data_IF_560833667996
#
_entry.id   IF_560833667996
#
_cell.length_a   1.000
_cell.length_b   1.000
_cell.length_c   1.000
_cell.angle_alpha   90.00
_cell.angle_beta   90.00
_cell.angle_gamma   90.00
#
_symmetry.space_group_name_H-M   'P 1'
#
loop_
_entity.id
_entity.type
_entity.pdbx_description
1 polymer ?
#
# COMPACT_ATOMS: atom_id res chain seq x y z
N UNK A 1 23.41 -9.68 -9.18
CA UNK A 1 22.57 -10.63 -8.31
C UNK A 1 21.04 -10.63 -8.42
N UNK A 2 20.57 -11.64 -8.70
CA UNK A 2 19.01 -11.37 -9.08
C UNK A 2 17.97 -10.91 -8.05
N UNK A 3 18.31 -10.23 -7.07
CA UNK A 3 17.96 -8.94 -6.32
C UNK A 3 17.84 -7.65 -6.96
N UNK A 4 19.19 -7.25 -7.49
CA UNK A 4 19.34 -6.03 -8.59
C UNK A 4 18.07 -5.92 -9.61
N UNK A 5 18.05 -7.35 -10.28
CA UNK A 5 17.08 -7.52 -11.65
C UNK A 5 15.72 -7.36 -11.30
N UNK A 6 15.34 -7.93 -10.20
CA UNK A 6 13.89 -7.61 -10.36
C UNK A 6 13.72 -6.56 -9.55
N UNK A 7 14.59 -5.86 -8.56
CA UNK A 7 14.44 -4.49 -7.86
C UNK A 7 14.52 -2.88 -9.22
N UNK A 8 15.19 -3.51 -10.13
CA UNK A 8 15.49 -2.61 -11.83
C UNK A 8 13.91 -2.15 -11.87
N UNK A 9 12.89 -3.58 -12.30
CA UNK A 9 12.18 -3.68 -13.13
C UNK A 9 10.60 -2.75 -12.40
N UNK A 10 10.54 -2.82 -10.96
CA UNK A 10 9.40 -2.54 -10.09
C UNK A 10 10.02 -1.03 -9.74
N UNK A 11 11.60 -0.35 -9.54
CA UNK A 11 11.72 0.79 -9.27
C UNK A 11 11.03 2.22 -10.17
N UNK A 12 11.05 1.39 -11.53
CA UNK A 12 10.51 3.20 -12.03
C UNK A 12 8.99 3.52 -11.44
N UNK A 13 8.18 2.79 -10.94
CA UNK A 13 6.77 2.96 -9.98
C UNK A 13 6.98 4.37 -9.17
N UNK A 14 8.48 4.32 -8.32
CA UNK A 14 8.45 5.54 -7.86
C UNK A 14 9.28 6.89 -8.63
N UNK A 15 9.45 6.51 -9.67
CA UNK A 15 10.18 7.41 -10.47
C UNK A 15 9.68 8.72 -10.43
N UNK A 16 10.27 9.74 -10.72
CA UNK A 16 9.63 11.22 -10.65
C UNK A 16 8.42 11.63 -11.48
N UNK A 17 8.54 10.97 -12.81
CA UNK A 17 7.38 10.86 -13.40
C UNK A 17 6.35 10.73 -12.79
N UNK A 18 6.35 9.10 -12.26
CA UNK A 18 5.23 8.46 -11.63
C UNK A 18 4.74 8.86 -10.66
N UNK A 19 5.60 9.56 -9.42
CA UNK A 19 5.36 10.25 -8.82
C UNK A 19 4.54 11.27 -8.96
N UNK A 20 5.09 12.20 -9.65
CA UNK A 20 4.38 13.65 -10.07
C UNK A 20 2.71 13.37 -10.34
N UNK A 21 2.79 11.85 -11.22
CA UNK A 21 1.00 11.47 -11.76
C UNK A 21 1.04 11.18 -10.59
N UNK A 22 0.75 10.17 -9.39
CA UNK A 22 0.51 10.06 -8.48
C UNK A 22 0.13 10.67 -7.79
N UNK A 23 0.53 12.04 -7.12
CA UNK A 23 0.43 13.42 -6.45
C UNK A 23 -0.55 13.61 -6.33
N UNK A 24 -1.31 13.96 -7.71
CA UNK A 24 -3.02 14.70 -8.03
C UNK A 24 -4.11 13.60 -7.54
N UNK A 25 -3.85 12.40 -7.85
CA UNK A 25 -4.64 11.45 -7.41
C UNK A 25 -4.47 11.29 -5.73
N UNK A 26 -3.54 11.08 -4.85
CA UNK A 26 -3.14 11.38 -3.65
C UNK A 26 -3.93 12.03 -3.08
N UNK A 27 -3.98 13.64 -3.11
CA UNK A 27 -4.72 14.53 -3.06
C UNK A 27 -5.66 14.80 -3.28
N UNK A 28 -6.69 14.52 -4.51
CA UNK A 28 -7.27 14.38 -4.58
C UNK A 28 -8.50 13.43 -4.04
N UNK A 29 -8.13 12.17 -3.43
CA UNK A 29 -8.09 10.85 -2.70
C UNK A 29 -8.40 11.29 -1.13
N UNK A 30 -7.32 12.07 -0.74
CA UNK A 30 -7.37 12.26 0.56
C UNK A 30 -7.92 13.67 0.92
N UNK A 31 -8.23 14.57 -0.10
CA UNK A 31 -9.15 15.34 0.33
C UNK A 31 -10.90 14.93 0.36
N UNK A 32 -11.22 14.13 -0.46
CA UNK A 32 -12.68 13.48 -0.56
C UNK A 32 -12.27 12.33 1.04
N UNK A 33 -11.43 11.84 1.46
CA UNK A 33 -11.66 11.30 2.17
C UNK A 33 -11.56 11.88 4.04
N UNK A 34 -11.23 13.41 3.65
CA UNK A 34 -11.17 13.95 4.75
C UNK A 34 -12.16 14.72 4.83
N UNK A 35 -12.80 15.03 3.75
CA UNK A 35 -13.87 16.25 3.53
C UNK A 35 -15.23 15.31 4.04
N UNK A 36 -15.10 13.50 3.57
CA UNK A 36 -16.09 13.00 4.77
C UNK A 36 -16.29 12.46 5.87
N UNK A 37 -15.38 13.01 6.77
CA UNK A 37 -15.22 12.55 8.15
C UNK A 37 -16.54 13.55 9.10
N UNK A 38 -17.08 13.08 9.79
CA UNK A 38 -18.11 13.84 10.63
C UNK A 38 -17.29 14.61 11.75
N UNK A 39 -17.85 16.09 12.16
CA UNK A 39 -17.34 17.11 12.63
C UNK A 39 -17.81 17.20 13.96
N UNK A 40 -17.40 16.81 15.26
CA UNK A 40 -17.91 16.83 16.35
C UNK A 40 -18.44 15.18 16.82
N UNK A 41 -17.90 14.18 15.73
CA UNK A 41 -18.38 12.81 16.40
C UNK A 41 -16.99 12.05 16.35
N UNK A 42 -17.32 11.22 17.32
CA UNK A 42 -16.25 10.29 17.53
C UNK A 42 -16.03 8.79 16.07
N UNK A 43 -15.18 8.54 15.33
CA UNK A 43 -14.88 7.44 14.42
C UNK A 43 -13.52 7.22 14.69
N UNK A 44 -13.46 5.92 14.15
CA UNK A 44 -12.42 5.40 13.53
C UNK A 44 -11.40 5.85 12.71
N UNK A 45 -10.15 6.67 12.95
CA UNK A 45 -9.64 6.78 12.28
C UNK A 45 -8.66 6.02 11.21
N UNK A 46 -8.26 4.56 11.56
CA UNK A 46 -7.71 3.48 11.00
C UNK A 46 -8.59 3.47 9.63
N UNK A 47 -9.71 2.92 10.45
CA UNK A 47 -10.53 2.64 9.08
C UNK A 47 -10.76 3.36 7.81
N UNK A 48 -11.55 4.63 9.03
CA UNK A 48 -12.07 5.85 7.86
C UNK A 48 -10.94 6.35 6.97
N UNK A 49 -9.51 6.57 7.33
CA UNK A 49 -8.55 7.27 6.31
C UNK A 49 -7.41 6.19 6.66
N UNK A 50 -6.58 5.89 7.08
CA UNK A 50 -5.36 5.22 6.74
C UNK A 50 -5.61 3.50 5.98
N UNK A 51 -6.39 2.85 6.23
CA UNK A 51 -6.62 1.68 5.72
C UNK A 51 -7.56 2.18 4.35
N UNK A 52 -8.22 3.22 4.62
CA UNK A 52 -8.97 3.83 3.16
C UNK A 52 -7.81 4.32 2.21
N UNK A 53 -7.01 5.34 2.49
CA UNK A 53 -6.39 5.79 1.52
C UNK A 53 -5.17 4.70 1.40
N UNK A 54 -5.00 3.98 2.30
CA UNK A 54 -3.33 3.15 1.86
C UNK A 54 -3.78 1.90 0.84
N UNK A 55 -5.40 1.44 1.08
CA UNK A 55 -5.62 0.39 0.01
C UNK A 55 -6.15 0.85 -0.97
N UNK A 56 -6.48 2.13 -1.35
CA UNK A 56 -6.55 2.46 -2.69
C UNK A 56 -5.80 3.20 -3.34
N UNK A 57 -4.44 3.26 -2.76
CA UNK A 57 -3.18 3.18 -3.55
C UNK A 57 -2.18 2.30 -3.86
N UNK A 58 -2.47 1.02 -2.98
CA UNK A 58 -2.05 -0.62 -3.56
C UNK A 58 -2.77 -0.80 -4.78
N UNK A 59 -4.18 -0.37 -5.07
CA UNK A 59 -4.99 -0.83 -5.99
C UNK A 59 -4.75 -0.23 -7.26
N UNK A 60 -4.25 1.07 -7.28
CA UNK A 60 -3.13 1.90 -8.04
C UNK A 60 -2.23 1.16 -8.38
N UNK A 61 -1.69 1.04 -7.35
CA UNK A 61 0.05 0.37 -8.23
C UNK A 61 -0.26 -0.56 -8.20
N UNK A 62 -0.60 -1.90 -8.14
CA UNK A 62 -1.02 -2.73 -8.84
C UNK A 62 -1.86 -2.86 -10.28
N UNK A 63 -2.44 -1.88 -10.30
CA UNK A 63 -4.01 -1.68 -11.21
C UNK A 63 -4.51 -3.19 -11.19
N UNK A 64 -5.09 -3.07 -9.58
CA UNK A 64 -6.28 -4.34 -9.38
C UNK A 64 -7.46 -3.22 -9.69
N UNK A 65 -8.41 -4.42 -9.77
CA UNK A 65 -10.12 -3.42 -9.61
C UNK A 65 -9.98 -3.00 -8.78
N UNK A 66 -10.96 -1.86 -8.64
CA UNK A 66 -10.71 -0.85 -7.77
C UNK A 66 -11.97 -1.49 -6.77
N UNK A 67 -13.02 -2.24 -7.28
CA UNK A 67 -13.96 -2.77 -6.43
C UNK A 67 -13.60 -3.68 -5.36
N UNK A 68 -12.51 -4.33 -5.67
CA UNK A 68 -11.81 -5.40 -5.15
C UNK A 68 -10.78 -5.11 -4.16
N UNK A 69 -10.37 -4.21 -4.46
CA UNK A 69 -9.52 -3.28 -3.46
C UNK A 69 -9.17 -4.18 -2.08
N UNK A 70 -10.56 -4.48 -1.13
CA UNK A 70 -10.23 -4.97 0.00
C UNK A 70 -9.66 -6.49 0.39
N UNK A 71 -9.71 -6.98 -1.19
CA UNK A 71 -8.69 -7.81 -0.93
C UNK A 71 -7.34 -7.81 -0.57
N UNK A 72 -7.03 -7.04 -1.08
CA UNK A 72 -5.56 -6.75 -1.19
C UNK A 72 -5.20 -6.74 0.03
N UNK A 73 -5.99 -5.90 1.48
CA UNK A 73 -5.75 -5.76 2.96
C UNK A 73 -5.76 -6.88 3.79
N UNK A 74 -6.75 -7.52 3.18
CA UNK A 74 -7.16 -8.61 3.85
C UNK A 74 -5.89 -9.68 3.21
N UNK A 75 -5.49 -9.85 2.29
CA UNK A 75 -4.53 -10.20 1.71
C UNK A 75 -2.92 -10.13 2.55
N UNK A 76 -2.93 -9.00 2.95
CA UNK A 76 -1.85 -8.32 3.87
C UNK A 76 -2.41 -9.50 4.84
N UNK A 77 -2.87 -8.30 5.57
CA UNK A 77 -3.10 -9.09 6.88
C UNK A 77 -3.11 -10.52 7.58
N UNK A 78 -3.58 -11.18 6.58
CA UNK A 78 -3.46 -12.78 6.52
C UNK A 78 -1.66 -13.09 6.15
N UNK A 79 -0.75 -12.74 5.24
CA UNK A 79 0.06 -12.80 4.96
C UNK A 79 1.48 -12.54 6.65
N UNK A 80 0.84 -12.00 6.90
CA UNK A 80 1.09 -11.33 8.41
C UNK A 80 0.71 -11.95 9.99
N UNK A 81 -0.30 -12.30 9.63
CA UNK A 81 -1.18 -12.95 11.02
C UNK A 81 -0.39 -14.39 11.93
N UNK A 82 0.08 -14.12 12.98
CA UNK A 82 0.35 -15.51 13.94
C UNK A 82 -1.07 -15.95 14.12
N UNK A 83 -1.02 -17.39 13.59
CA UNK A 83 -2.65 -18.64 13.50
C UNK A 83 -3.08 -18.68 15.62
N UNK A 84 -4.15 -18.40 15.50
CA UNK A 84 -5.49 -18.64 16.75
C UNK A 84 -5.05 -17.35 17.34
N UNK A 85 -4.63 -16.23 16.84
CA UNK A 85 -4.41 -15.16 17.26
C UNK A 85 -5.65 -13.96 16.72
N UNK A 86 -6.59 -13.99 15.83
CA UNK A 86 -7.44 -13.29 15.58
C UNK A 86 -8.21 -14.05 14.08
N UNK A 87 -7.46 -13.53 12.77
CA UNK A 87 -7.77 -13.69 11.54
C UNK A 87 -7.71 -14.74 10.88
N UNK A 88 -6.86 -15.93 11.28
CA UNK A 88 -6.63 -17.42 11.16
C UNK A 88 -6.56 -18.33 12.07
N UNK A 89 -6.53 -19.21 11.97
CA UNK A 89 -6.67 -20.19 13.28
C UNK A 89 -5.36 -21.13 13.02
N UNK A 90 -5.25 -21.53 11.55
CA UNK A 90 -4.16 -22.51 11.34
C UNK A 90 -3.32 -22.13 9.92
N UNK A 91 -2.39 -22.64 9.68
CA UNK A 91 -1.30 -22.23 8.28
C UNK A 91 -1.58 -23.40 7.48
N UNK A 92 -2.42 -24.19 7.28
CA UNK A 92 -3.55 -24.65 6.30
C UNK A 92 -4.36 -23.49 5.91
N UNK A 93 -5.17 -22.75 6.62
CA UNK A 93 -5.73 -21.90 6.21
C UNK A 93 -4.96 -20.99 5.73
N UNK A 94 -4.20 -20.21 6.26
CA UNK A 94 -3.01 -19.27 5.80
C UNK A 94 -2.91 -19.66 4.29
N UNK A 95 -2.31 -20.95 4.33
CA UNK A 95 -2.18 -21.32 2.91
C UNK A 95 -3.29 -20.94 1.90
N UNK A 96 -4.04 -21.54 1.95
CA UNK A 96 -5.58 -21.83 1.33
C UNK A 96 -6.29 -20.00 0.55
N UNK A 97 -5.69 -19.19 1.86
CA UNK A 97 -6.16 -18.23 1.70
C UNK A 97 -5.59 -17.58 0.54
N UNK A 98 -4.16 -17.54 0.61
CA UNK A 98 -2.96 -17.11 -0.30
C UNK A 98 -3.25 -17.92 -1.69
N UNK A 99 -3.57 -19.05 -1.59
CA UNK A 99 -3.80 -19.68 -2.83
C UNK A 99 -4.94 -19.06 -3.66
N UNK A 100 -5.90 -18.14 -3.08
CA UNK A 100 -6.69 -17.25 -3.11
C UNK A 100 -6.06 -16.26 -3.94
N UNK A 101 -5.21 -15.48 -3.43
CA UNK A 101 -4.88 -14.57 -4.11
C UNK A 101 -3.92 -14.62 -5.58
N UNK A 102 -3.05 -15.89 -4.90
CA UNK A 102 -1.84 -16.46 -6.02
C UNK A 102 -3.05 -16.49 -7.42
N UNK A 103 -4.04 -16.99 -7.41
CA UNK A 103 -4.99 -17.34 -8.45
C UNK A 103 -5.33 -15.88 -8.96
N UNK A 104 -5.99 -15.26 -8.11
CA UNK A 104 -6.09 -13.68 -8.56
C UNK A 104 -5.55 -13.15 -9.21
N UNK A 105 -4.23 -13.09 -8.71
CA UNK A 105 -2.95 -12.21 -9.35
C UNK A 105 -1.98 -12.89 -10.49
N UNK A 106 -2.85 -14.80 -10.37
CA UNK A 106 -2.88 -15.27 -11.92
C UNK A 106 -3.67 -14.89 -13.37
N UNK A 107 -4.95 -14.84 -12.84
CA UNK A 107 -5.39 -13.78 -14.28
C UNK A 107 -5.42 -12.76 -13.86
N UNK A 108 -5.05 -12.16 -13.76
CA UNK A 108 -4.35 -10.44 -13.82
C UNK A 108 -3.12 -10.03 -14.49
N UNK A 109 -1.92 -11.55 -13.91
CA UNK A 109 -1.32 -11.33 -15.23
C UNK A 109 -0.87 -12.00 -16.48
N UNK A 110 -2.29 -12.65 -16.35
CA UNK A 110 -2.44 -13.13 -17.73
C UNK A 110 -3.55 -12.17 -18.72
N UNK A 111 -3.99 -11.24 -18.05
CA UNK A 111 -4.36 -9.91 -18.80
C UNK A 111 -3.35 -9.26 -19.13
N UNK A 112 -2.33 -8.92 -18.05
CA UNK A 112 -1.79 -7.70 -18.90
C UNK A 112 -0.40 -8.66 -19.91
N UNK A 113 0.01 -9.73 -19.24
CA UNK A 113 0.60 -10.16 -20.91
C UNK A 113 0.30 -9.95 -22.08
N UNK A 114 -1.42 -9.69 -22.39
CA UNK A 114 -1.99 -9.90 -23.49
C UNK A 114 -2.16 -8.50 -23.72
N UNK A 115 -2.19 -7.42 -22.97
CA UNK A 115 -2.15 -5.60 -23.18
C UNK A 115 -0.85 -5.47 -23.67
N UNK A 116 -1.25 -3.93 -23.87
CA UNK A 116 0.07 -2.98 -24.10
C UNK A 116 0.53 -3.06 -22.56
N UNK A 117 2.00 -2.59 -22.37
CA UNK A 117 1.99 -2.39 -21.19
C UNK A 117 1.96 -0.94 -20.91
N UNK A 118 1.60 -1.01 -19.44
CA UNK A 118 0.98 -0.23 -18.28
C UNK A 118 2.00 0.09 -17.40
N UNK A 119 1.47 1.14 -16.34
CA UNK A 119 2.56 1.80 -15.62
C UNK A 119 2.49 1.29 -14.36
N UNK A 120 1.82 0.59 -14.39
CA UNK A 120 1.36 -0.75 -12.82
C UNK A 120 2.63 -1.54 -12.63
N UNK A 121 2.71 -2.24 -11.59
CA UNK A 121 3.63 -3.20 -10.41
C UNK A 121 3.07 -4.82 -11.38
N UNK A 122 1.97 -5.20 -12.10
CA UNK A 122 1.84 -6.07 -12.64
C UNK A 122 2.30 -5.86 -13.69
N UNK A 123 1.63 -4.84 -14.67
CA UNK A 123 2.23 -4.65 -16.00
C UNK A 123 3.73 -4.43 -16.31
N UNK A 124 4.70 -4.07 -15.51
CA UNK A 124 5.98 -3.50 -15.34
C UNK A 124 6.43 -5.37 -15.20
N UNK A 125 6.08 -6.16 -14.44
CA UNK A 125 6.67 -7.49 -14.40
C UNK A 125 6.42 -8.16 -15.53
N UNK A 126 4.78 -7.83 -15.96
CA UNK A 126 4.66 -8.95 -17.04
C UNK A 126 5.68 -8.96 -18.67
N UNK A 127 5.91 -7.96 -18.56
CA UNK A 127 6.26 -6.86 -19.62
C UNK A 127 8.05 -7.16 -19.73
N UNK A 128 8.73 -7.10 -18.45
CA UNK A 128 10.35 -7.10 -18.80
C UNK A 128 10.79 -8.50 -18.47
N UNK A 129 11.80 -8.93 -19.20
CA UNK A 129 12.47 -10.02 -19.79
C UNK A 129 13.00 -10.87 -18.24
N UNK A 130 13.48 -9.93 -17.94
CA UNK A 130 13.69 -10.06 -16.12
C UNK A 130 13.06 -10.81 -14.96
N UNK A 131 11.57 -10.83 -15.65
CA UNK A 131 10.74 -11.08 -14.33
C UNK A 131 9.54 -11.60 -15.32
N UNK A 132 9.30 -11.48 -16.47
CA UNK A 132 8.03 -12.50 -17.44
C UNK A 132 8.24 -14.13 -17.00
N UNK A 133 9.77 -14.22 -16.90
CA UNK A 133 9.71 -16.02 -16.48
C UNK A 133 10.06 -16.53 -15.28
N UNK A 134 9.50 -16.02 -14.06
CA UNK A 134 9.73 -15.88 -12.91
C UNK A 134 8.26 -17.18 -12.78
N UNK A 135 8.95 -17.73 -11.92
CA UNK A 135 7.79 -18.66 -12.02
C UNK A 135 6.47 -18.60 -10.69
N UNK A 136 5.03 -18.73 -10.83
CA UNK A 136 3.99 -18.68 -10.04
C UNK A 136 4.59 -18.41 -8.32
N UNK A 137 5.31 -18.84 -7.57
CA UNK A 137 5.67 -19.11 -6.62
C UNK A 137 6.30 -17.73 -6.24
N UNK A 138 7.38 -17.50 -6.86
CA UNK A 138 8.51 -16.26 -6.90
C UNK A 138 7.45 -15.06 -7.11
N UNK A 139 6.77 -14.89 -8.29
CA UNK A 139 5.40 -13.87 -8.63
C UNK A 139 5.16 -13.64 -7.04
N UNK A 140 4.22 -14.72 -7.18
CA UNK A 140 3.41 -14.76 -5.77
C UNK A 140 3.99 -14.20 -4.42
N UNK A 141 5.09 -14.87 -4.14
CA UNK A 141 5.97 -13.93 -3.11
C UNK A 141 6.59 -12.59 -3.12
N UNK A 142 6.84 -12.31 -4.20
CA UNK A 142 6.67 -10.50 -4.71
C UNK A 142 5.93 -9.79 -4.73
N UNK A 143 4.52 -10.17 -4.86
CA UNK A 143 3.32 -9.96 -4.49
C UNK A 143 2.84 -9.75 -3.31
N UNK A 144 2.89 -10.51 -2.55
CA UNK A 144 2.96 -10.35 -1.09
C UNK A 144 3.68 -9.23 -0.62
N UNK A 145 5.00 -9.69 -1.12
CA UNK A 145 6.20 -8.47 -0.41
C UNK A 145 5.97 -6.91 -0.52
N UNK A 146 5.38 -6.59 -1.93
CA UNK A 146 4.87 -5.10 -2.33
C UNK A 146 3.45 -5.19 -1.65
N UNK A 147 2.77 -6.28 -1.30
CA UNK A 147 1.35 -5.54 -0.73
C UNK A 147 1.43 -5.10 0.81
N UNK A 148 2.32 -6.21 1.94
CA UNK A 148 2.44 -5.91 2.90
C UNK A 148 3.70 -4.49 3.25
N UNK A 149 4.44 -4.68 2.41
CA UNK A 149 5.44 -3.26 2.08
C UNK A 149 5.06 -2.29 1.63
N UNK A 150 4.05 -2.41 0.71
CA UNK A 150 3.33 -0.94 0.60
C UNK A 150 2.13 -0.40 1.40
N UNK A 151 1.50 -1.11 1.93
CA UNK A 151 0.21 -0.95 3.01
C UNK A 151 0.68 -0.38 4.16
N UNK A 152 0.92 -1.43 5.08
CA UNK A 152 1.23 -1.84 6.88
C UNK A 152 2.18 -0.23 7.13
N UNK A 153 3.27 -0.42 6.36
CA UNK A 153 4.40 0.33 7.05
C UNK A 153 3.59 2.20 6.99
N UNK A 154 2.58 2.82 5.74
CA UNK A 154 2.23 3.61 5.54
C UNK A 154 1.01 3.77 6.24
N UNK A 155 0.20 2.86 6.63
CA UNK A 155 -1.09 2.92 7.33
C UNK A 155 -0.38 2.86 8.81
N UNK A 156 0.32 2.58 8.97
CA UNK A 156 0.59 2.91 10.67
C UNK A 156 1.58 4.13 10.70
N UNK A 157 2.21 5.03 10.08
CA UNK A 157 2.70 5.99 9.98
C UNK A 157 1.42 7.41 9.70
N UNK A 158 0.23 6.64 8.93
CA UNK A 158 -0.60 7.61 8.80
C UNK A 158 -1.57 7.82 10.36
N UNK A 159 -1.40 6.65 10.93
CA UNK A 159 -1.98 6.66 12.15
C UNK A 159 -1.57 7.04 12.99
N UNK A 160 -0.01 6.81 13.60
CA UNK A 160 0.69 7.33 14.28
C UNK A 160 0.87 8.91 14.25
N UNK A 161 0.72 9.41 12.92
CA UNK A 161 0.82 10.83 13.10
C UNK A 161 -0.04 11.41 13.86
N UNK A 162 -1.50 11.20 13.69
CA UNK A 162 -2.25 11.88 14.14
C UNK A 162 -2.38 11.90 15.69
N UNK A 163 -2.15 10.30 16.19
CA UNK A 163 -1.44 10.36 17.23
C UNK A 163 -0.69 10.78 18.21
N UNK A 164 0.17 10.94 17.41
CA UNK A 164 1.73 11.58 17.95
C UNK A 164 1.40 13.28 17.83
N UNK A 165 0.57 13.74 17.15
CA UNK A 165 0.26 15.47 17.10
C UNK A 165 -0.74 15.63 18.65
N UNK A 166 -1.81 14.50 18.69
CA UNK A 166 -2.51 14.94 19.17
C UNK A 166 -2.02 14.54 20.67
N UNK A 167 -1.08 14.22 21.01
CA UNK A 167 -0.62 13.67 22.29
C UNK A 167 0.20 14.94 22.22
N UNK A 168 1.12 15.71 21.31
CA UNK A 168 2.04 16.81 21.28
C UNK A 168 1.39 17.79 20.73
N UNK A 169 0.43 19.07 21.39
CA UNK A 169 -0.33 20.39 20.66
C UNK A 169 0.73 21.35 20.36
N UNK A 170 1.58 21.42 21.40
CA UNK A 170 2.82 22.63 20.62
C UNK A 170 3.32 22.26 19.16
N UNK A 171 3.65 20.94 19.49
CA UNK A 171 4.25 20.38 17.97
C UNK A 171 2.92 20.66 17.01
N UNK A 172 1.72 20.18 16.90
CA UNK A 172 0.45 20.44 16.00
C UNK A 172 0.25 22.31 15.54
N UNK A 173 0.49 22.94 17.40
CA UNK A 173 0.46 24.49 16.81
C UNK A 173 1.15 24.66 15.97
N UNK A 174 2.84 24.55 15.97
CA UNK A 174 3.63 24.84 15.17
C UNK A 174 3.84 24.50 13.67
N UNK A 175 3.06 22.85 13.57
CA UNK A 175 2.81 22.67 12.27
C UNK A 175 1.82 23.69 11.52
N UNK A 176 0.56 24.11 11.80
CA UNK A 176 -0.52 24.67 12.03
C UNK A 176 0.39 26.19 11.52
N UNK A 177 1.33 26.83 11.95
CA UNK A 177 1.63 27.80 12.12
C UNK A 177 2.84 28.24 11.08
N UNK A 178 3.60 26.94 10.26
CA UNK A 178 3.99 27.10 9.61
C UNK A 178 4.48 25.42 8.67
N UNK A 179 3.19 25.56 7.69
CA UNK A 179 3.22 24.23 6.60
C UNK A 179 4.63 24.07 6.01
N UNK A 180 5.46 24.70 6.09
CA UNK A 180 6.55 24.14 5.02
C UNK A 180 7.46 22.92 5.96
N UNK A 181 6.96 23.05 7.55
CA UNK A 181 8.01 21.86 8.50
C UNK A 181 7.17 20.68 7.94
N UNK A 182 6.27 20.26 7.11
CA UNK A 182 5.82 19.25 7.01
C UNK A 182 6.60 18.56 5.93
N UNK A 183 7.31 18.89 4.51
CA UNK A 183 8.30 18.09 4.48
C UNK A 183 9.73 17.28 4.55
N UNK A 184 10.29 18.86 5.27
CA UNK A 184 11.60 18.51 5.84
C UNK A 184 11.82 17.69 7.22
N UNK A 185 10.63 18.12 8.27
CA UNK A 185 10.36 17.73 9.22
C UNK A 185 9.10 16.49 9.85
N UNK A 186 8.15 17.36 9.62
CA UNK A 186 7.05 15.90 9.95
C UNK A 186 7.06 14.73 9.80
N UNK A 187 7.14 14.91 8.15
CA UNK A 187 7.34 13.25 8.16
C UNK A 187 8.65 12.62 7.96
N UNK A 188 9.90 12.84 8.03
CA UNK A 188 10.96 12.03 8.40
C UNK A 188 10.16 11.81 9.91
N UNK A 189 10.42 12.76 10.91
CA UNK A 189 10.07 12.39 12.46
C UNK A 189 8.51 11.62 12.26
N UNK A 190 7.29 11.83 11.61
CA UNK A 190 6.54 10.71 12.08
C UNK A 190 6.92 9.22 11.54
N UNK A 191 7.52 8.87 10.92
CA UNK A 191 8.42 7.76 10.32
C UNK A 191 9.43 7.62 11.24
N UNK A 192 10.37 7.88 11.92
CA UNK A 192 11.58 7.46 12.98
C UNK A 192 10.46 7.10 14.55
N UNK A 193 9.30 8.20 14.52
CA UNK A 193 8.89 7.91 16.09
C UNK A 193 7.89 6.57 15.74
N UNK A 194 7.26 6.52 14.81
CA UNK A 194 6.18 5.65 14.57
C UNK A 194 6.64 3.89 14.31
N UNK A 195 7.96 3.86 13.86
CA UNK A 195 8.87 2.72 13.63
C UNK A 195 10.28 2.54 14.15
#
# INVERSE_FOLDING_TARGET
>A
PKHDMQRKVVNPIVAPENLARLESLIRQRTGAALDGLPVGETFDWVQKVSINLTTQMLATLFGFPFEDRAKLTYWSDVATSIPGHGLIDSDEQRIQILGECGAYFTKLWNERVNAEPGSDLISMMAHDDRTRTMSPQEFLGNIILLIVGGNDTTRNSMTGSVLALNQNLSEYDKLCANPALIGPSMIPETIRWQT
#
